data_IF_536361894451
#
_entry.id   IF_536361894451
#
_cell.length_a   1.000
_cell.length_b   1.000
_cell.length_c   1.000
_cell.angle_alpha   90.00
_cell.angle_beta   90.00
_cell.angle_gamma   90.00
#
_symmetry.space_group_name_H-M   'P 1'
#
loop_
_entity.id
_entity.type
_entity.pdbx_description
1 polymer ?
#
# COMPACT_ATOMS: atom_id res chain seq x y z
N UNK A 1 4.10 10.00 -22.40
CA UNK A 1 2.92 10.48 -20.82
C UNK A 1 3.23 9.59 -19.81
N UNK A 2 3.82 10.51 -18.80
CA UNK A 2 4.04 9.43 -17.54
C UNK A 2 2.24 8.87 -16.98
N UNK A 3 1.69 8.30 -16.88
CA UNK A 3 0.68 8.25 -16.64
C UNK A 3 0.33 9.03 -14.92
N UNK A 4 -0.81 9.42 -14.78
CA UNK A 4 -0.97 10.16 -13.78
C UNK A 4 -0.64 9.03 -11.93
N UNK A 5 0.51 9.68 -11.10
CA UNK A 5 0.69 8.70 -10.15
C UNK A 5 -0.82 9.24 -9.36
N UNK A 6 -1.39 8.99 -9.28
CA UNK A 6 -2.62 9.36 -7.81
C UNK A 6 -1.93 8.73 -6.69
N UNK A 7 -1.51 9.45 -5.17
CA UNK A 7 -1.12 8.80 -3.98
C UNK A 7 -2.56 8.90 -3.32
N UNK A 8 -2.29 7.60 -2.77
CA UNK A 8 -3.67 7.46 -2.29
C UNK A 8 -3.13 7.23 -1.15
N UNK A 9 -3.57 7.79 0.33
CA UNK A 9 -3.22 7.69 1.50
C UNK A 9 -4.27 6.95 2.38
N UNK A 10 -3.91 5.77 3.05
CA UNK A 10 -5.09 4.93 3.73
C UNK A 10 -5.51 3.87 3.07
N UNK A 11 -4.40 3.40 2.29
CA UNK A 11 -4.99 1.61 1.28
C UNK A 11 -4.69 0.74 2.89
N UNK A 12 -5.30 -0.21 2.10
CA UNK A 12 -5.12 -1.48 3.17
C UNK A 12 -4.00 -2.43 2.48
N UNK A 13 -2.70 -2.59 3.64
CA UNK A 13 -1.41 -3.36 2.75
C UNK A 13 -1.20 -4.77 4.01
N UNK A 14 -1.16 -5.79 3.17
CA UNK A 14 -0.71 -6.93 3.95
C UNK A 14 0.87 -6.61 4.57
N UNK A 15 0.73 -7.08 5.53
CA UNK A 15 1.88 -7.15 6.28
C UNK A 15 2.70 -8.70 6.45
N UNK A 16 3.61 -8.94 5.33
CA UNK A 16 4.07 -10.66 5.54
C UNK A 16 4.58 -10.57 6.35
N UNK A 17 5.27 -10.19 7.74
CA UNK A 17 5.84 -10.66 8.90
C UNK A 17 4.38 -11.22 10.22
N UNK A 18 3.45 -10.04 10.16
CA UNK A 18 2.61 -9.95 11.29
C UNK A 18 1.29 -10.68 10.49
N UNK A 19 1.41 -10.84 8.96
CA UNK A 19 0.38 -11.92 8.50
C UNK A 19 -1.04 -10.82 9.01
N UNK A 20 -0.89 -9.31 8.80
CA UNK A 20 -2.49 -8.58 9.16
C UNK A 20 -2.16 -7.61 8.18
N UNK A 21 -3.55 -7.03 7.93
CA UNK A 21 -3.78 -5.76 7.14
C UNK A 21 -2.86 -4.46 7.80
N UNK A 22 -2.70 -3.45 7.38
CA UNK A 22 -2.15 -2.24 8.18
C UNK A 22 -2.58 -1.22 6.95
N UNK A 23 -2.78 0.03 7.51
CA UNK A 23 -3.04 1.15 6.34
C UNK A 23 -1.62 1.66 6.23
N UNK A 24 -1.47 1.94 4.93
CA UNK A 24 -0.43 2.49 4.44
C UNK A 24 -0.61 3.49 3.16
N UNK A 25 0.40 4.74 2.57
CA UNK A 25 0.31 5.26 1.90
C UNK A 25 1.11 4.13 0.26
N UNK A 26 0.13 4.95 -0.55
CA UNK A 26 0.67 4.33 -1.44
C UNK A 26 0.08 4.91 -2.92
N UNK A 27 1.01 4.69 -3.94
CA UNK A 27 1.19 5.12 -5.40
C UNK A 27 0.09 4.75 -6.09
N UNK A 28 -1.46 4.95 -6.49
CA UNK A 28 -1.93 3.90 -7.91
C UNK A 28 -0.81 4.53 -8.92
N UNK A 29 -0.24 3.35 -9.58
CA UNK A 29 -0.35 3.53 -11.36
C UNK A 29 -0.80 2.73 -11.80
N UNK A 30 -1.28 2.94 -12.80
CA UNK A 30 -2.11 2.00 -13.88
C UNK A 30 -2.05 0.62 -14.24
N UNK A 31 -0.64 -0.24 -13.87
CA UNK A 31 0.29 -1.32 -13.91
C UNK A 31 -0.73 -2.34 -12.52
N UNK A 32 -0.17 -1.29 -11.47
CA UNK A 32 -0.59 -1.78 -10.13
C UNK A 32 -0.19 -1.41 -8.66
N UNK A 33 -1.05 -1.18 -8.18
CA UNK A 33 -0.54 -0.05 -6.68
C UNK A 33 0.48 -0.74 -6.04
N UNK A 34 1.22 0.47 -5.51
CA UNK A 34 2.54 0.23 -5.00
C UNK A 34 2.43 1.10 -3.82
N UNK A 35 3.30 -0.08 -2.67
CA UNK A 35 3.61 0.98 -1.00
C UNK A 35 4.48 1.95 -1.51
N UNK A 36 4.27 3.21 -0.90
CA UNK A 36 5.50 4.68 -0.51
C UNK A 36 6.72 3.92 -0.56
N UNK A 37 7.93 4.32 -0.86
CA UNK A 37 8.97 3.40 -0.06
C UNK A 37 9.21 4.36 1.25
N UNK A 38 9.10 3.26 2.36
CA UNK A 38 9.63 3.62 3.65
C UNK A 38 8.30 3.66 4.61
N UNK A 39 7.60 2.86 3.90
CA UNK A 39 6.09 3.09 5.09
C UNK A 39 6.84 1.59 5.50
N UNK A 40 6.45 1.73 6.96
CA UNK A 40 6.22 0.67 7.73
C UNK A 40 5.06 0.01 8.25
N UNK A 41 5.21 -1.23 8.77
CA UNK A 41 4.32 -1.83 9.84
C UNK A 41 3.75 -0.87 11.58
N UNK A 42 3.02 -0.62 11.52
CA UNK A 42 2.80 -0.03 13.18
C UNK A 42 2.67 -0.82 14.35
N UNK A 43 2.63 -2.26 13.74
CA UNK A 43 3.07 -3.24 15.16
C UNK A 43 4.78 -3.76 15.11
N UNK A 44 4.90 -4.10 14.14
CA UNK A 44 6.72 -4.57 13.91
C UNK A 44 7.69 -4.18 13.08
N UNK A 45 7.59 -2.63 12.69
CA UNK A 45 8.23 -1.77 12.21
C UNK A 45 9.12 -2.29 10.91
N UNK A 46 8.54 -3.42 10.49
CA UNK A 46 8.99 -3.60 9.27
C UNK A 46 8.54 -3.50 8.27
N UNK A 47 9.21 -3.00 6.93
CA UNK A 47 9.13 -2.72 5.51
C UNK A 47 7.91 -3.45 5.24
N UNK A 48 7.23 -2.54 4.56
CA UNK A 48 5.93 -2.53 3.54
C UNK A 48 6.16 -2.82 2.39
N UNK A 49 7.22 -1.93 1.56
CA UNK A 49 7.75 -2.24 0.63
C UNK A 49 7.38 -3.69 -0.68
N UNK A 50 7.24 -4.42 0.47
CA UNK A 50 7.31 -5.84 -0.23
C UNK A 50 6.07 -6.17 -0.03
N UNK A 51 5.30 -5.31 0.79
CA UNK A 51 3.55 -6.06 1.27
C UNK A 51 2.77 -6.34 -0.12
N UNK A 52 1.40 -7.19 0.00
CA UNK A 52 0.93 -6.90 -1.04
C UNK A 52 -0.13 -6.22 -0.58
N UNK A 53 -0.50 -5.19 -1.59
CA UNK A 53 -1.25 -3.76 -1.24
C UNK A 53 -2.58 -4.55 -1.84
N UNK A 54 -3.91 -4.47 -1.32
CA UNK A 54 -4.88 -4.92 -1.00
C UNK A 54 -5.60 -3.40 -0.92
N UNK A 55 -5.98 -3.09 -2.12
CA UNK A 55 -6.71 -2.09 -2.57
C UNK A 55 -8.20 -2.68 -2.59
N UNK A 56 -8.72 -2.49 -1.73
CA UNK A 56 -10.60 -2.61 -1.76
C UNK A 56 -11.31 -1.36 -1.84
N UNK A 57 -10.89 -1.10 -3.04
CA UNK A 57 -11.42 0.67 -3.61
C UNK A 57 -13.13 0.35 -2.99
N UNK A 58 -13.84 1.04 -2.38
CA UNK A 58 -15.11 1.12 -1.93
C UNK A 58 -15.95 1.50 -3.59
N UNK A 59 -17.18 0.29 -3.43
CA UNK A 59 -17.99 0.39 -4.06
C UNK A 59 -18.64 1.58 -4.31
N UNK A 60 -18.91 2.32 -5.19
CA UNK A 60 -20.00 3.31 -5.44
C UNK A 60 -20.41 4.36 -4.40
#
# INVERSE_FOLDING_TARGET
MKPPIERVSNAEVYCPIRTHIVNADIALTPKKPTVLPGQKCSRCWSSLDAGFVMVIPKAA
#
